data_IF_168934113604
#
_entry.id   IF_168934113604
#
_cell.length_a   1.000
_cell.length_b   1.000
_cell.length_c   1.000
_cell.angle_alpha   90.00
_cell.angle_beta   90.00
_cell.angle_gamma   90.00
#
_symmetry.space_group_name_H-M   'P 1'
#
loop_
_entity.id
_entity.type
_entity.pdbx_description
1 polymer ?
#
# COMPACT_ATOMS: atom_id res chain seq x y z
N UNK A 1 7.53 37.47 0.33
CA UNK A 1 6.10 38.44 -0.86
C UNK A 1 5.25 37.99 -0.57
N UNK A 2 4.11 38.01 -0.90
CA UNK A 2 2.65 37.95 -0.83
C UNK A 2 2.13 37.59 -2.38
N UNK A 3 2.40 36.60 -3.02
CA UNK A 3 1.95 36.36 -4.25
C UNK A 3 0.43 36.16 -4.39
N UNK A 4 -0.17 37.10 -4.92
CA UNK A 4 -1.72 37.48 -4.50
C UNK A 4 -2.54 36.42 -5.70
N UNK A 5 -1.82 35.73 -6.40
CA UNK A 5 -2.66 35.00 -7.63
C UNK A 5 -2.26 33.66 -7.37
N UNK A 6 -1.77 32.83 -6.12
CA UNK A 6 -1.39 31.86 -5.67
C UNK A 6 -2.57 31.05 -4.54
N UNK A 7 -3.59 31.52 -4.44
CA UNK A 7 -4.60 31.22 -3.47
C UNK A 7 -5.18 29.98 -3.87
N UNK A 8 -5.71 28.68 -3.51
CA UNK A 8 -6.54 28.02 -3.87
C UNK A 8 -7.83 28.04 -3.23
N UNK A 9 -8.48 29.55 -2.84
CA UNK A 9 -9.91 30.05 -2.64
C UNK A 9 -10.01 30.93 -3.75
N UNK A 10 -10.85 30.92 -4.58
CA UNK A 10 -11.16 31.81 -5.63
C UNK A 10 -11.92 33.19 -5.30
N UNK A 11 -12.19 33.15 -4.00
CA UNK A 11 -12.39 34.22 -3.10
C UNK A 11 -11.29 35.24 -2.84
N UNK A 12 -10.40 34.77 -2.50
CA UNK A 12 -9.17 35.35 -2.10
C UNK A 12 -8.54 35.68 -3.49
N UNK A 13 -8.40 34.61 -4.26
CA UNK A 13 -7.34 35.17 -5.72
C UNK A 13 -7.47 36.83 -6.44
N UNK A 14 -6.52 37.24 -5.98
CA UNK A 14 -6.20 38.53 -6.96
C UNK A 14 -6.71 39.16 -6.04
N UNK A 15 -7.14 39.02 -4.49
CA UNK A 15 -7.35 40.36 -3.39
C UNK A 15 -6.49 40.45 -2.87
N UNK A 16 -6.62 41.69 -2.52
CA UNK A 16 -5.58 42.58 -1.19
C UNK A 16 -6.31 42.13 0.23
N UNK A 17 -5.01 40.98 0.54
CA UNK A 17 -5.62 40.20 2.28
C UNK A 17 -4.65 41.05 2.67
N UNK A 18 -5.16 41.39 3.71
CA UNK A 18 -4.31 41.91 5.47
C UNK A 18 -3.94 40.10 6.23
N UNK A 19 -3.34 40.03 6.56
CA UNK A 19 -2.77 39.01 7.58
C UNK A 19 -2.23 39.23 9.32
N UNK A 20 -3.08 39.52 10.28
CA UNK A 20 -2.26 39.54 11.43
C UNK A 20 -1.87 38.60 11.95
N UNK A 21 -0.71 38.24 12.19
CA UNK A 21 -0.09 37.44 12.84
C UNK A 21 -0.03 37.10 14.44
N UNK A 22 0.16 36.89 14.72
CA UNK A 22 0.51 36.44 16.41
C UNK A 22 1.74 36.10 16.77
N UNK A 23 2.97 35.99 16.98
CA UNK A 23 3.58 35.27 17.66
C UNK A 23 3.46 34.33 19.30
N UNK A 24 3.22 33.28 19.12
CA UNK A 24 2.72 32.52 20.47
C UNK A 24 3.93 31.76 20.96
N UNK A 25 5.02 31.95 20.31
CA UNK A 25 5.98 31.47 20.74
C UNK A 25 6.72 30.99 19.63
N UNK A 26 8.30 30.54 19.98
CA UNK A 26 8.95 30.18 19.08
C UNK A 26 9.99 28.70 19.80
N UNK A 27 9.90 27.67 18.89
CA UNK A 27 10.31 26.31 19.75
C UNK A 27 11.70 25.79 19.34
N UNK A 28 12.36 26.24 19.75
CA UNK A 28 13.98 25.28 19.07
C UNK A 28 14.26 23.79 19.49
N UNK A 29 14.36 22.99 18.73
CA UNK A 29 14.87 21.62 18.70
C UNK A 29 16.04 21.38 19.28
N UNK A 30 16.96 21.28 20.31
CA UNK A 30 18.07 20.79 20.71
C UNK A 30 18.22 18.92 20.43
N UNK A 31 19.36 18.74 20.04
CA UNK A 31 19.69 17.37 19.78
C UNK A 31 20.82 17.06 20.62
N UNK A 32 20.35 16.16 21.52
CA UNK A 32 21.41 15.72 22.62
C UNK A 32 22.50 15.16 22.37
N UNK A 33 23.54 15.19 22.62
CA UNK A 33 24.75 14.22 22.54
C UNK A 33 24.37 12.91 22.63
N UNK A 34 25.28 12.30 21.57
CA UNK A 34 25.27 10.84 21.45
C UNK A 34 26.13 10.44 22.44
N UNK A 35 25.77 9.65 23.48
CA UNK A 35 26.06 9.02 24.65
C UNK A 35 25.89 7.52 24.92
N UNK A 36 26.30 6.74 25.72
CA UNK A 36 26.27 5.37 26.06
C UNK A 36 24.71 5.47 26.38
N UNK A 37 24.68 6.59 27.83
CA UNK A 37 23.36 6.67 27.98
C UNK A 37 22.02 7.06 27.63
N UNK A 38 22.84 8.00 26.42
CA UNK A 38 21.40 8.12 25.18
C UNK A 38 21.31 7.02 24.29
N UNK A 39 22.08 5.96 24.42
CA UNK A 39 21.50 4.79 23.14
C UNK A 39 20.79 3.83 24.09
N UNK A 40 21.01 3.67 25.49
CA UNK A 40 20.71 2.69 26.52
C UNK A 40 18.76 3.03 26.93
N UNK A 41 18.62 4.29 26.39
CA UNK A 41 16.85 5.11 26.84
C UNK A 41 16.41 4.80 25.23
N UNK A 42 17.24 4.47 23.76
CA UNK A 42 16.73 4.36 22.64
C UNK A 42 16.31 2.96 22.10
N UNK A 43 17.50 2.04 22.76
CA UNK A 43 18.03 1.19 22.08
C UNK A 43 17.59 -0.13 23.42
N UNK A 44 17.20 -1.36 23.34
CA UNK A 44 17.02 -2.70 23.75
C UNK A 44 18.29 -3.48 23.90
N UNK A 45 18.48 -2.93 22.73
CA UNK A 45 19.68 -4.30 22.24
C UNK A 45 21.28 -3.63 22.22
N UNK A 46 21.10 -2.40 22.21
CA UNK A 46 22.41 -1.93 21.93
C UNK A 46 22.66 -0.70 23.46
N UNK A 47 24.48 -1.01 24.31
CA UNK A 47 24.17 -0.58 25.44
C UNK A 47 25.14 0.89 24.92
N UNK A 48 26.32 0.42 24.05
CA UNK A 48 26.89 1.89 23.65
C UNK A 48 26.92 2.15 23.01
N UNK A 49 27.57 3.43 22.25
CA UNK A 49 27.18 4.19 20.59
C UNK A 49 27.81 3.55 19.96
N UNK A 50 29.19 2.24 20.09
CA UNK A 50 29.37 1.57 19.00
C UNK A 50 28.91 0.29 18.90
N UNK A 51 27.96 -0.10 19.52
CA UNK A 51 27.03 -1.45 19.50
C UNK A 51 25.49 -0.84 18.65
N UNK A 52 25.46 0.60 19.34
CA UNK A 52 24.30 1.39 18.21
C UNK A 52 24.51 1.26 16.97
N UNK A 53 25.63 2.14 16.34
CA UNK A 53 25.89 2.08 15.24
C UNK A 53 26.26 0.95 14.01
N UNK A 54 26.71 -0.06 15.09
CA UNK A 54 26.86 -1.26 14.43
C UNK A 54 25.18 -1.86 13.95
N UNK A 55 24.18 -2.00 14.93
CA UNK A 55 22.88 -2.08 14.50
C UNK A 55 22.53 -1.56 13.53
N UNK A 56 22.23 -0.07 13.43
CA UNK A 56 21.93 0.58 12.38
C UNK A 56 22.33 0.21 11.46
N UNK A 57 23.83 -0.04 10.94
CA UNK A 57 24.13 -0.30 9.80
C UNK A 57 23.80 -1.77 9.72
N UNK A 58 23.90 -2.18 10.43
CA UNK A 58 22.88 -4.34 9.92
C UNK A 58 21.88 -3.20 9.48
N UNK A 59 21.13 -3.31 10.11
CA UNK A 59 19.81 -2.69 9.76
C UNK A 59 19.40 -1.87 8.56
N UNK A 60 20.08 -1.17 7.90
CA UNK A 60 20.31 -0.43 6.92
C UNK A 60 20.47 -0.89 6.04
N UNK A 61 21.81 -2.29 5.92
CA UNK A 61 21.94 -2.90 5.08
C UNK A 61 21.00 -3.99 4.91
N UNK A 62 20.15 -4.23 5.42
CA UNK A 62 19.19 -5.43 5.67
C UNK A 62 18.09 -4.80 4.54
N UNK A 63 17.62 -3.91 5.69
CA UNK A 63 16.12 -3.00 4.78
C UNK A 63 16.73 -2.25 3.10
N UNK A 64 18.01 -2.18 2.78
CA UNK A 64 18.76 -1.37 1.63
C UNK A 64 18.49 -2.95 0.58
N UNK A 65 19.02 -3.89 0.87
CA UNK A 65 18.78 -5.58 0.25
C UNK A 65 17.33 -5.90 -0.10
N UNK A 66 16.48 -5.73 1.06
CA UNK A 66 15.01 -5.65 1.20
C UNK A 66 14.63 -5.29 -0.01
N UNK A 67 14.86 -3.42 -0.24
CA UNK A 67 14.14 -2.54 -1.04
C UNK A 67 14.12 -2.55 -2.29
N UNK A 68 16.23 -2.88 -2.39
CA UNK A 68 16.40 -3.61 -4.01
C UNK A 68 15.70 -4.93 -4.49
N UNK A 69 15.53 -5.49 -3.66
CA UNK A 69 14.82 -7.21 -4.50
C UNK A 69 13.63 -6.64 -4.79
N UNK A 70 12.86 -5.83 -4.03
CA UNK A 70 11.56 -5.60 -3.91
C UNK A 70 11.44 -4.65 -5.53
N UNK A 71 12.21 -3.92 -5.63
CA UNK A 71 12.57 -2.48 -6.59
C UNK A 71 12.49 -3.36 -7.60
N UNK A 72 13.47 -4.77 -7.74
CA UNK A 72 14.16 -5.44 -8.76
C UNK A 72 12.40 -6.21 -9.24
N UNK A 73 11.76 -6.93 -8.40
CA UNK A 73 10.36 -7.57 -8.37
C UNK A 73 9.08 -6.79 -9.31
N UNK A 74 9.09 -5.16 -8.67
CA UNK A 74 8.24 -4.29 -9.28
C UNK A 74 8.30 -3.96 -10.44
N UNK A 75 9.85 -3.45 -10.88
CA UNK A 75 10.35 -3.60 -12.64
C UNK A 75 10.24 -4.59 -13.39
N UNK A 76 10.70 -5.75 -12.83
CA UNK A 76 10.39 -6.94 -14.09
C UNK A 76 8.74 -7.58 -14.11
N UNK A 77 8.03 -7.16 -12.70
CA UNK A 77 6.67 -7.14 -12.82
C UNK A 77 5.88 -6.63 -13.72
N UNK A 78 6.69 -4.96 -13.65
CA UNK A 78 5.72 -4.12 -14.70
C UNK A 78 6.34 -4.15 -16.22
N UNK A 79 7.53 -4.53 -16.54
CA UNK A 79 7.84 -4.85 -17.71
C UNK A 79 6.87 -6.32 -18.38
N UNK A 80 6.60 -6.82 -17.49
CA UNK A 80 5.84 -8.20 -17.36
C UNK A 80 4.15 -7.58 -18.23
N UNK A 81 3.47 -6.57 -17.65
CA UNK A 81 2.41 -5.96 -17.55
C UNK A 81 2.52 -5.31 -18.97
N UNK A 82 3.48 -4.78 -19.09
CA UNK A 82 3.93 -3.40 -20.27
C UNK A 82 3.15 -4.33 -21.37
N UNK A 83 4.35 -5.79 -21.90
CA UNK A 83 4.65 -6.69 -22.58
C UNK A 83 3.33 -7.11 -22.91
N UNK A 84 2.29 -7.63 -21.79
CA UNK A 84 1.07 -8.06 -22.23
C UNK A 84 0.14 -7.16 -22.99
N UNK A 85 -0.34 -8.36 -23.47
CA UNK A 85 -2.01 -7.76 -24.25
C UNK A 85 -3.26 -9.00 -23.77
N UNK A 86 -4.34 -8.28 -23.60
CA UNK A 86 -5.87 -9.01 -23.50
C UNK A 86 -6.34 -8.67 -24.36
N UNK A 87 -6.90 -9.72 -25.35
CA UNK A 87 -7.22 -9.88 -26.23
C UNK A 87 -8.92 -9.75 -25.65
N UNK A 88 -9.36 -10.24 -24.76
CA UNK A 88 -10.48 -10.17 -24.19
C UNK A 88 -10.76 -10.24 -22.71
N UNK A 89 -11.33 -9.17 -21.90
CA UNK A 89 -11.49 -9.37 -20.90
C UNK A 89 -12.73 -9.98 -20.45
N UNK A 90 -12.61 -11.01 -19.33
CA UNK A 90 -13.86 -11.57 -18.57
C UNK A 90 -14.87 -10.63 -17.74
N UNK A 91 -16.09 -10.56 -18.86
CA UNK A 91 -17.19 -9.80 -18.16
C UNK A 91 -17.58 -9.79 -16.84
N UNK A 92 -17.76 -10.81 -16.02
CA UNK A 92 -17.81 -11.30 -15.02
C UNK A 92 -16.58 -10.48 -13.67
N UNK A 93 -15.65 -10.57 -14.28
CA UNK A 93 -14.14 -10.04 -13.13
C UNK A 93 -13.96 -8.98 -13.71
N UNK A 94 -14.33 -8.47 -14.47
CA UNK A 94 -14.26 -6.43 -14.90
C UNK A 94 -15.34 -6.48 -14.27
N UNK A 95 -16.56 -6.91 -14.29
CA UNK A 95 -17.90 -5.91 -13.24
C UNK A 95 -17.37 -6.16 -11.68
N UNK A 96 -16.91 -7.33 -11.55
CA UNK A 96 -16.66 -7.40 -9.93
C UNK A 96 -15.61 -6.89 -9.15
N UNK A 97 -14.86 -6.39 -10.50
CA UNK A 97 -13.83 -5.56 -9.61
C UNK A 97 -13.76 -3.96 -10.09
N UNK A 98 -14.85 -3.74 -10.55
CA UNK A 98 -15.46 -2.16 -10.95
C UNK A 98 -16.19 -2.08 -9.43
N UNK A 99 -17.02 -3.13 -9.39
CA UNK A 99 -17.80 -2.92 -8.26
C UNK A 99 -17.00 -2.83 -6.51
N UNK A 100 -15.87 -3.97 -6.37
CA UNK A 100 -15.48 -3.36 -5.86
C UNK A 100 -14.79 -2.16 -5.52
N UNK A 101 -13.95 -1.65 -6.27
CA UNK A 101 -13.47 -0.15 -6.00
C UNK A 101 -14.56 1.09 -6.19
N UNK A 102 -15.43 0.47 -6.74
CA UNK A 102 -16.63 1.37 -5.83
C UNK A 102 -17.16 1.65 -4.96
N UNK A 103 -17.41 0.27 -4.34
CA UNK A 103 -17.69 0.11 -3.04
C UNK A 103 -16.94 0.28 -2.02
N UNK A 104 -15.03 0.49 -2.07
CA UNK A 104 -14.33 0.48 -1.29
C UNK A 104 -14.22 2.45 -1.00
N UNK A 105 -14.63 2.88 -2.53
CA UNK A 105 -14.65 4.61 -2.10
C UNK A 105 -15.63 5.31 -1.93
N UNK A 106 -16.73 4.22 -1.90
CA UNK A 106 -18.14 4.28 -0.84
C UNK A 106 -18.43 4.49 0.26
N UNK A 107 -17.72 3.45 0.67
CA UNK A 107 -17.26 2.95 2.13
C UNK A 107 -16.37 4.51 3.05
N UNK A 108 -15.60 4.88 2.06
CA UNK A 108 -14.46 6.10 2.59
C UNK A 108 -14.94 7.19 2.75
N UNK A 109 -16.47 7.31 1.72
CA UNK A 109 -17.13 8.45 1.69
C UNK A 109 -17.74 8.70 2.89
N UNK A 110 -18.58 7.16 3.03
CA UNK A 110 -19.67 7.13 4.44
C UNK A 110 -18.85 6.90 5.48
N UNK A 111 -17.75 6.85 6.03
CA UNK A 111 -16.38 7.27 6.89
C UNK A 111 -16.26 8.57 7.15
N UNK A 112 -16.35 9.26 6.09
CA UNK A 112 -16.06 11.40 6.52
C UNK A 112 -17.69 11.61 6.52
N UNK A 113 -19.06 10.83 6.53
CA UNK A 113 -19.83 10.88 6.73
C UNK A 113 -20.42 12.27 5.12
N UNK A 114 -20.31 12.14 4.74
CA UNK A 114 -20.25 12.51 3.23
C UNK A 114 -21.15 11.78 2.13
N UNK A 115 -21.88 12.26 1.62
CA UNK A 115 -22.32 11.56 0.30
C UNK A 115 -21.33 11.33 -0.76
N UNK A 116 -21.08 10.25 -1.71
CA UNK A 116 -19.97 10.02 -2.49
C UNK A 116 -19.83 11.10 -3.78
N UNK A 117 -20.54 11.67 -4.34
CA UNK A 117 -20.23 13.03 -5.43
C UNK A 117 -19.22 14.06 -4.53
N UNK A 118 -19.81 14.36 -3.18
CA UNK A 118 -19.04 15.24 -2.42
C UNK A 118 -17.87 14.97 -1.87
N UNK A 119 -17.60 13.81 -1.65
CA UNK A 119 -16.54 12.77 -1.32
C UNK A 119 -15.55 13.08 -2.04
N UNK A 120 -15.95 12.69 -3.55
CA UNK A 120 -15.06 12.98 -5.13
C UNK A 120 -14.49 14.19 -5.10
N UNK A 121 -15.55 15.20 -4.85
CA UNK A 121 -15.06 16.47 -5.37
C UNK A 121 -14.31 17.17 -4.24
N UNK A 122 -14.68 17.09 -3.24
CA UNK A 122 -13.87 17.39 -1.92
C UNK A 122 -12.36 17.43 -1.97
N UNK A 123 -12.22 15.65 -2.03
CA UNK A 123 -11.33 14.95 -2.04
C UNK A 123 -10.53 14.22 -3.00
N UNK A 124 -11.12 14.42 -3.69
CA UNK A 124 -10.40 14.02 -5.12
C UNK A 124 -10.52 15.05 -5.91
N UNK A 125 -11.05 16.29 -6.12
CA UNK A 125 -11.24 17.08 -7.39
C UNK A 125 -11.61 16.32 -8.94
N UNK A 126 -12.83 15.56 -8.54
CA UNK A 126 -13.38 14.56 -9.96
C UNK A 126 -14.83 14.84 -9.95
N UNK A 127 -15.61 14.52 -10.68
CA UNK A 127 -16.58 14.29 -11.00
C UNK A 127 -17.24 12.82 -10.51
N UNK A 128 -18.28 12.17 -10.65
CA UNK A 128 -18.44 10.31 -10.76
C UNK A 128 -17.94 9.99 -11.99
N UNK A 129 -18.44 11.12 -13.09
CA UNK A 129 -18.35 10.07 -14.73
C UNK A 129 -16.64 9.85 -14.74
N UNK A 130 -15.65 10.47 -14.51
CA UNK A 130 -14.23 10.99 -14.13
C UNK A 130 -13.91 9.66 -13.47
N UNK A 131 -14.70 9.72 -12.36
CA UNK A 131 -14.32 8.32 -11.36
C UNK A 131 -14.55 7.24 -12.06
N UNK A 132 -16.03 7.10 -12.60
CA UNK A 132 -16.39 5.80 -13.32
C UNK A 132 -15.57 5.35 -14.03
N UNK A 133 -14.56 6.46 -15.07
CA UNK A 133 -13.48 6.35 -16.14
C UNK A 133 -12.28 5.39 -15.21
N UNK A 134 -12.14 6.23 -14.63
CA UNK A 134 -11.23 6.34 -14.01
C UNK A 134 -10.71 4.81 -13.46
N UNK A 135 -12.12 4.36 -12.30
CA UNK A 135 -12.23 2.57 -11.68
C UNK A 135 -11.92 1.66 -13.02
N UNK A 136 -12.80 2.01 -14.20
CA UNK A 136 -12.60 0.80 -15.27
C UNK A 136 -11.80 1.13 -15.52
N UNK A 137 -10.97 1.53 -15.73
CA UNK A 137 -9.20 1.52 -16.19
C UNK A 137 -7.98 1.04 -15.27
N UNK A 138 -8.65 0.78 -14.10
CA UNK A 138 -7.95 0.44 -13.11
C UNK A 138 -8.60 -0.99 -12.70
N UNK A 139 -9.58 -0.94 -12.60
CA UNK A 139 -10.02 -2.59 -12.75
C UNK A 139 -9.44 -3.30 -14.33
N UNK A 140 -9.59 -2.96 -15.31
CA UNK A 140 -9.02 -3.25 -16.71
C UNK A 140 -7.17 -3.85 -16.02
N UNK A 141 -6.64 -2.82 -15.42
CA UNK A 141 -5.12 -3.01 -15.34
C UNK A 141 -5.22 -3.96 -14.24
N UNK A 142 -6.05 -3.88 -13.11
CA UNK A 142 -5.75 -5.51 -12.17
C UNK A 142 -6.63 -6.75 -12.61
N UNK A 143 -7.57 -6.85 -13.51
CA UNK A 143 -7.92 -7.80 -14.28
C UNK A 143 -6.48 -8.72 -14.92
N UNK A 144 -5.75 -7.61 -15.93
CA UNK A 144 -4.95 -7.75 -16.76
C UNK A 144 -3.73 -8.23 -16.15
N UNK A 145 -3.83 -7.93 -14.80
CA UNK A 145 -2.21 -8.16 -13.50
C UNK A 145 -2.42 -10.05 -13.21
N UNK A 146 -3.97 -10.10 -13.31
CA UNK A 146 -4.98 -11.32 -12.48
C UNK A 146 -4.38 -12.60 -13.53
N UNK A 147 -4.42 -12.48 -14.98
CA UNK A 147 -4.83 -12.75 -15.77
C UNK A 147 -3.18 -13.36 -16.43
N UNK A 148 -2.64 -12.22 -16.65
CA UNK A 148 -1.20 -12.48 -16.77
C UNK A 148 0.09 -12.88 -15.55
N UNK A 149 -0.57 -13.07 -14.40
CA UNK A 149 -0.27 -14.09 -12.82
C UNK A 149 -0.16 -15.30 -13.16
N UNK A 150 -2.13 -15.71 -13.37
CA UNK A 150 -2.63 -16.94 -13.53
C UNK A 150 -1.78 -17.85 -14.85
N UNK A 151 -1.56 -17.47 -15.92
CA UNK A 151 -0.96 -17.53 -17.08
C UNK A 151 0.97 -18.04 -16.85
N UNK A 152 1.27 -17.31 -15.81
CA UNK A 152 2.39 -17.64 -15.53
C UNK A 152 2.88 -18.94 -14.58
N UNK A 153 1.60 -18.94 -13.68
CA UNK A 153 1.77 -19.63 -12.89
C UNK A 153 0.84 -21.19 -13.80
N UNK A 154 0.84 -21.02 -14.68
CA UNK A 154 0.11 -22.36 -15.29
C UNK A 154 1.49 -22.68 -16.15
N UNK A 155 1.86 -22.06 -16.90
CA UNK A 155 2.82 -22.10 -18.15
C UNK A 155 4.20 -22.40 -17.33
N UNK A 156 4.46 -22.06 -16.11
CA UNK A 156 5.59 -22.18 -15.40
C UNK A 156 5.55 -23.52 -14.64
N UNK A 157 4.68 -24.03 -13.96
CA UNK A 157 4.03 -24.67 -13.21
C UNK A 157 4.12 -24.67 -11.78
N UNK A 158 4.27 -23.63 -11.91
CA UNK A 158 4.54 -23.15 -9.93
C UNK A 158 3.60 -23.89 -9.38
N UNK A 159 4.13 -24.79 -8.30
CA UNK A 159 3.14 -25.64 -7.35
C UNK A 159 4.00 -24.59 -5.75
N UNK A 160 2.86 -24.81 -5.08
CA UNK A 160 3.73 -24.06 -4.16
C UNK A 160 2.87 -25.11 -3.17
N UNK A 161 4.14 -25.89 -2.57
CA UNK A 161 4.07 -27.00 -1.66
C UNK A 161 2.70 -26.68 -0.59
N UNK A 162 2.07 -27.42 0.14
CA UNK A 162 1.31 -27.15 1.39
C UNK A 162 2.22 -26.32 2.62
N UNK A 163 3.79 -26.89 2.88
CA UNK A 163 4.48 -26.53 3.48
C UNK A 163 4.71 -24.98 3.83
N UNK A 164 4.90 -24.94 2.10
CA UNK A 164 5.20 -23.11 2.22
C UNK A 164 3.81 -22.30 2.51
N UNK A 165 2.73 -22.54 2.01
CA UNK A 165 1.65 -22.26 2.52
C UNK A 165 1.51 -22.37 3.84
N UNK A 166 1.50 -23.32 4.53
CA UNK A 166 0.88 -22.95 5.93
C UNK A 166 1.94 -22.49 6.87
N UNK A 167 3.15 -22.47 6.17
CA UNK A 167 4.40 -21.08 6.43
C UNK A 167 3.93 -20.01 6.68
N UNK A 168 3.35 -19.50 5.82
CA UNK A 168 2.69 -18.07 5.17
C UNK A 168 1.43 -17.62 5.96
N UNK A 169 0.65 -18.82 6.53
CA UNK A 169 -0.23 -18.69 7.51
C UNK A 169 -0.28 -18.13 8.47
N UNK A 170 0.75 -19.35 8.85
CA UNK A 170 1.45 -18.94 10.27
C UNK A 170 1.78 -17.63 10.63
N UNK A 171 3.13 -16.90 9.35
CA UNK A 171 3.19 -15.26 9.68
C UNK A 171 2.38 -14.34 9.75
N UNK A 172 1.08 -14.98 8.92
CA UNK A 172 -0.26 -13.95 8.87
C UNK A 172 -0.90 -14.16 9.71
N UNK A 173 -1.52 -15.13 10.57
CA UNK A 173 -2.27 -15.44 11.74
C UNK A 173 -1.32 -14.53 13.14
N UNK A 174 0.09 -14.53 13.15
CA UNK A 174 0.63 -13.66 13.90
C UNK A 174 1.09 -12.26 13.30
N UNK A 175 0.91 -11.89 12.24
CA UNK A 175 0.78 -10.40 12.16
C UNK A 175 -0.18 -9.99 12.34
N UNK A 176 -1.49 -10.58 12.12
CA UNK A 176 -2.96 -9.99 12.52
C UNK A 176 -3.54 -10.13 13.66
N UNK A 177 -3.06 -10.85 14.60
CA UNK A 177 -3.00 -10.99 15.95
C UNK A 177 -3.92 -12.44 16.06
N UNK A 178 -4.30 -13.45 15.31
CA UNK A 178 -4.92 -14.96 15.28
C UNK A 178 -3.88 -15.30 16.21
N UNK A 179 -4.55 -16.28 16.84
CA UNK A 179 -4.67 -17.06 17.95
C UNK A 179 -4.14 -18.53 17.02
N UNK A 180 -4.52 -18.82 15.75
CA UNK A 180 -3.62 -19.85 15.06
C UNK A 180 -4.07 -19.50 13.48
N UNK A 181 -3.70 -20.48 12.79
CA UNK A 181 -4.01 -20.57 11.44
C UNK A 181 -5.24 -21.13 11.16
N UNK A 182 -6.01 -21.74 11.67
CA UNK A 182 -7.46 -21.61 11.61
C UNK A 182 -8.31 -21.51 12.18
N UNK A 183 -8.23 -20.35 12.93
CA UNK A 183 -8.80 -19.20 13.17
C UNK A 183 -9.35 -18.14 12.20
N UNK A 184 -7.70 -17.90 11.18
CA UNK A 184 -7.33 -17.07 10.80
C UNK A 184 -8.40 -17.17 9.26
N UNK A 185 -8.45 -19.49 8.52
CA UNK A 185 -9.01 -19.46 8.16
C UNK A 185 -10.23 -19.05 8.23
N UNK A 186 -10.80 -19.26 9.07
CA UNK A 186 -12.20 -19.10 9.62
C UNK A 186 -12.83 -17.77 9.33
N UNK A 187 -11.81 -17.26 10.04
CA UNK A 187 -12.36 -15.34 9.73
C UNK A 187 -12.29 -15.46 8.23
N UNK A 188 -11.19 -15.52 7.43
CA UNK A 188 -11.02 -15.26 6.01
C UNK A 188 -12.03 -16.09 4.88
N UNK A 189 -12.70 -17.29 5.36
CA UNK A 189 -14.02 -17.89 4.97
C UNK A 189 -15.26 -17.54 5.13
N UNK A 190 -15.30 -16.84 6.40
CA UNK A 190 -16.61 -16.01 6.95
C UNK A 190 -16.69 -14.95 5.84
N UNK A 191 -15.68 -14.28 5.69
CA UNK A 191 -15.59 -12.73 4.86
C UNK A 191 -15.27 -12.82 3.26
N UNK A 192 -15.30 -14.27 2.84
CA UNK A 192 -14.93 -14.84 1.32
C UNK A 192 -13.52 -14.44 0.71
N UNK A 193 -13.00 -14.43 1.55
CA UNK A 193 -11.74 -13.69 1.29
C UNK A 193 -10.13 -15.22 1.13
N UNK A 194 -10.61 -16.55 1.76
CA UNK A 194 -10.11 -17.09 1.89
C UNK A 194 -9.21 -17.56 0.29
N UNK A 195 -10.13 -17.94 -0.45
CA UNK A 195 -9.66 -18.55 -1.95
C UNK A 195 -8.28 -17.04 -2.33
N UNK A 196 -8.64 -15.91 -1.81
CA UNK A 196 -8.14 -14.64 -2.33
C UNK A 196 -6.77 -14.63 -1.95
N UNK A 197 -6.69 -14.99 -0.76
CA UNK A 197 -5.34 -15.01 -0.02
C UNK A 197 -4.75 -15.81 -0.74
N UNK A 198 -5.10 -17.42 -0.62
CA UNK A 198 -4.80 -18.48 -1.17
C UNK A 198 -3.58 -18.16 -2.68
N UNK A 199 -4.60 -17.40 -3.51
CA UNK A 199 -3.84 -16.62 -4.37
C UNK A 199 -3.07 -15.84 -4.61
N UNK A 200 -3.35 -14.79 -3.36
CA UNK A 200 -2.00 -13.72 -3.29
C UNK A 200 -0.98 -14.55 -2.26
N UNK A 201 -1.00 -15.40 -1.76
CA UNK A 201 -0.17 -16.57 -0.90
C UNK A 201 1.33 -16.73 -2.04
N UNK A 202 0.18 -17.85 -3.13
CA UNK A 202 0.77 -18.57 -4.67
C UNK A 202 1.72 -17.44 -5.41
N UNK A 203 1.05 -15.82 -5.35
CA UNK A 203 1.74 -14.91 -6.00
C UNK A 203 3.09 -14.34 -5.17
N UNK A 204 3.04 -14.67 -4.21
CA UNK A 204 4.00 -14.00 -3.26
C UNK A 204 5.09 -14.84 -2.88
N UNK A 205 4.60 -16.56 -2.99
CA UNK A 205 5.45 -17.43 -2.29
C UNK A 205 6.94 -17.69 -3.57
N UNK A 206 6.89 -17.38 -4.21
CA UNK A 206 7.55 -17.66 -5.49
C UNK A 206 8.45 -16.66 -6.57
N UNK A 207 8.59 -15.21 -5.99
CA UNK A 207 8.96 -14.27 -6.96
C UNK A 207 10.84 -14.50 -7.04
N UNK A 208 11.44 -15.88 -6.71
CA UNK A 208 12.49 -16.73 -6.70
C UNK A 208 13.03 -16.94 -7.40
N UNK A 209 12.29 -17.68 -8.69
CA UNK A 209 12.51 -18.50 -9.64
C UNK A 209 12.14 -18.31 -11.16
N UNK A 210 11.78 -16.99 -10.99
CA UNK A 210 11.60 -16.03 -12.47
C UNK A 210 13.34 -15.63 -12.87
#
# INVERSE_FOLDING_TARGET
MCIRDSYGNEDLAGQAVVFTVTLKGISQTDVPELTDEFVQSVSDTSKTVEEYKKEIKKSLKKNGKENQQNTIKENAWKAVLENTTVNKYPKKDLKNMISSIKTQYKNMASYYNLDFADFLKQYMNMDEETFNSKATQAAKDQVKANLAADLIIEKAKIDVSDKTLEKKYKEYAKAYGYEDVDALKKALEAAGNLENLELSLIHISEPTRL
#
